data_IF_267581518883
#
_entry.id   IF_267581518883
#
_cell.length_a   1.000
_cell.length_b   1.000
_cell.length_c   1.000
_cell.angle_alpha   90.00
_cell.angle_beta   90.00
_cell.angle_gamma   90.00
#
_symmetry.space_group_name_H-M   'P 1'
#
loop_
_entity.id
_entity.type
_entity.pdbx_description
1 polymer ?
#
# COMPACT_ATOMS: atom_id res chain seq x y z
N UNK A 1 10.36 17.86 4.76
CA UNK A 1 11.72 17.53 4.17
C UNK A 1 11.08 15.98 3.47
N UNK A 2 10.59 16.43 2.42
CA UNK A 2 10.04 15.16 1.45
C UNK A 2 10.71 14.48 1.70
N UNK A 3 9.59 13.00 1.22
CA UNK A 3 9.85 11.48 0.35
C UNK A 3 9.77 11.46 -0.82
N UNK A 4 11.16 11.57 -1.13
CA UNK A 4 11.30 11.69 -3.19
C UNK A 4 11.06 10.02 -3.09
N UNK A 5 10.44 9.71 -4.29
CA UNK A 5 10.58 8.59 -4.95
C UNK A 5 11.69 8.01 -5.39
N UNK A 6 12.38 6.76 -5.60
CA UNK A 6 13.30 6.66 -6.38
C UNK A 6 13.51 7.13 -7.81
N UNK A 7 12.71 8.01 -8.57
CA UNK A 7 12.94 8.34 -9.75
C UNK A 7 13.05 9.83 -9.60
N UNK A 8 12.22 10.31 -8.94
CA UNK A 8 13.02 11.80 -8.67
C UNK A 8 14.24 12.04 -8.07
N UNK A 9 15.12 11.04 -7.02
CA UNK A 9 16.27 11.17 -6.39
C UNK A 9 17.06 10.77 -7.86
N UNK A 10 17.05 9.86 -8.73
CA UNK A 10 17.68 9.42 -9.96
C UNK A 10 17.49 11.00 -10.73
N UNK A 11 16.89 11.62 -11.06
CA UNK A 11 16.57 12.76 -12.21
C UNK A 11 17.46 13.87 -11.09
N UNK A 12 16.73 13.94 -9.80
CA UNK A 12 18.31 14.88 -9.40
C UNK A 12 19.62 14.82 -9.64
N UNK A 13 19.65 13.54 -9.14
CA UNK A 13 21.61 13.37 -9.41
C UNK A 13 21.69 13.19 -10.51
N UNK A 14 21.39 12.81 -11.63
CA UNK A 14 21.49 12.79 -13.11
C UNK A 14 21.67 14.06 -13.76
N UNK A 15 20.91 15.79 -12.89
CA UNK A 15 21.20 17.04 -13.33
C UNK A 15 22.33 17.51 -12.33
N UNK A 16 22.82 17.38 -11.64
CA UNK A 16 23.62 17.73 -10.85
C UNK A 16 25.45 16.67 -10.32
N UNK A 17 24.94 15.45 -11.27
CA UNK A 17 25.98 14.57 -11.05
C UNK A 17 26.48 14.06 -12.74
N UNK A 18 27.83 13.57 -13.28
CA UNK A 18 27.54 12.56 -14.11
C UNK A 18 28.19 11.03 -13.64
N UNK A 19 28.53 10.13 -13.88
CA UNK A 19 29.65 9.16 -13.81
C UNK A 19 29.08 8.10 -14.82
N UNK A 20 30.01 7.41 -15.33
CA UNK A 20 29.44 6.47 -16.44
C UNK A 20 28.49 5.16 -15.98
N UNK A 21 28.57 5.04 -14.65
CA UNK A 21 27.55 4.16 -13.98
C UNK A 21 26.56 4.48 -12.74
N UNK A 22 26.20 6.02 -13.09
CA UNK A 22 25.25 6.63 -12.51
C UNK A 22 24.07 5.84 -11.81
N UNK A 23 23.84 5.70 -12.79
CA UNK A 23 22.24 4.86 -12.93
C UNK A 23 22.15 3.75 -11.55
N UNK A 24 23.53 2.75 -11.67
CA UNK A 24 23.65 1.37 -10.90
C UNK A 24 23.74 1.89 -9.62
N UNK A 25 24.93 2.57 -9.83
CA UNK A 25 25.86 3.55 -8.71
C UNK A 25 24.61 3.83 -7.48
N UNK A 26 23.83 4.61 -7.92
CA UNK A 26 22.12 5.13 -7.68
C UNK A 26 21.48 4.06 -7.04
N UNK A 27 20.93 2.79 -8.24
CA UNK A 27 19.82 2.08 -7.28
C UNK A 27 20.56 1.04 -6.10
N UNK A 28 22.01 1.00 -6.22
CA UNK A 28 22.69 0.13 -5.54
C UNK A 28 22.56 1.16 -3.79
N UNK A 29 22.72 2.46 -4.03
CA UNK A 29 22.63 3.61 -2.64
C UNK A 29 21.20 3.21 -2.81
N UNK A 30 20.40 3.58 -3.23
CA UNK A 30 19.03 3.64 -2.95
C UNK A 30 18.48 2.00 -2.27
N UNK A 31 18.88 0.86 -2.66
CA UNK A 31 18.19 -0.30 -2.29
C UNK A 31 19.41 -0.59 -0.85
N UNK A 32 20.49 -0.10 -0.68
CA UNK A 32 21.05 -0.32 0.65
C UNK A 32 20.58 0.79 1.52
N UNK A 33 20.16 2.22 1.59
CA UNK A 33 19.57 3.04 2.15
C UNK A 33 18.38 2.83 3.02
N UNK A 34 18.72 2.55 4.41
CA UNK A 34 17.68 2.07 5.49
C UNK A 34 16.38 3.09 5.97
N UNK A 35 16.81 4.35 4.94
CA UNK A 35 15.87 5.49 5.40
C UNK A 35 15.01 5.35 4.34
N UNK A 36 15.38 5.22 2.88
CA UNK A 36 14.78 4.49 1.94
C UNK A 36 13.83 3.84 1.81
N UNK A 37 14.14 2.49 2.34
CA UNK A 37 13.41 1.51 2.46
C UNK A 37 12.56 1.30 3.60
N UNK A 38 12.76 2.00 4.58
CA UNK A 38 11.60 2.23 5.88
C UNK A 38 10.48 3.11 5.14
N UNK A 39 10.62 4.25 4.67
CA UNK A 39 10.12 5.04 3.88
C UNK A 39 8.92 5.08 2.66
N UNK A 40 9.92 4.05 1.77
CA UNK A 40 9.27 3.56 0.76
C UNK A 40 9.17 2.18 0.78
N UNK A 41 9.04 1.27 1.77
CA UNK A 41 8.43 0.34 1.62
C UNK A 41 7.32 -0.16 0.29
N UNK A 42 7.68 -1.35 -0.32
CA UNK A 42 7.30 -2.12 -1.41
C UNK A 42 6.06 -2.32 -0.96
N UNK A 43 4.76 -1.39 -1.09
CA UNK A 43 3.90 -2.32 -0.76
C UNK A 43 3.64 -3.56 -1.18
N UNK A 44 3.81 -4.83 -0.33
CA UNK A 44 4.53 -6.10 -1.25
C UNK A 44 2.99 -7.11 -0.50
N UNK A 45 2.41 -7.20 -1.36
CA UNK A 45 1.73 -8.38 -1.93
C UNK A 45 0.98 -7.98 -3.23
N UNK A 46 1.29 -9.09 -3.97
CA UNK A 46 -0.34 -8.98 -5.40
C UNK A 46 -1.28 -9.49 -4.43
N UNK A 47 -2.20 -8.33 -4.25
CA UNK A 47 -3.39 -8.85 -3.97
C UNK A 47 -3.76 -10.37 -4.05
N UNK A 48 -3.95 -10.84 -3.16
CA UNK A 48 -4.37 -12.42 -3.35
C UNK A 48 -5.84 -12.47 -4.32
N UNK A 49 -5.59 -13.35 -5.33
CA UNK A 49 -7.22 -14.25 -5.64
C UNK A 49 -8.12 -13.50 -4.71
N UNK A 50 -9.13 -13.13 -5.55
CA UNK A 50 -10.34 -13.12 -4.88
C UNK A 50 -10.62 -14.16 -4.19
N UNK A 51 -10.73 -14.73 -2.90
CA UNK A 51 -11.78 -15.87 -2.29
C UNK A 51 -12.81 -16.15 -3.03
N UNK A 52 -13.19 -17.09 -3.69
CA UNK A 52 -14.41 -17.33 -4.38
C UNK A 52 -15.72 -17.79 -3.30
N UNK A 53 -16.54 -16.81 -2.62
CA UNK A 53 -17.71 -17.29 -1.96
C UNK A 53 -18.70 -17.97 -2.78
N UNK A 54 -18.91 -19.66 -2.53
CA UNK A 54 -20.16 -20.59 -3.00
C UNK A 54 -20.99 -19.66 -3.00
N UNK A 55 -22.06 -19.50 -3.85
CA UNK A 55 -23.53 -18.68 -4.08
C UNK A 55 -23.87 -19.82 -2.95
N UNK A 56 -24.91 -19.21 -2.51
CA UNK A 56 -26.05 -19.90 -1.37
C UNK A 56 -27.43 -20.08 -1.84
N UNK A 57 -27.68 -21.39 -1.51
CA UNK A 57 -28.83 -22.03 -2.46
C UNK A 57 -29.65 -21.86 -1.89
N UNK A 58 -29.91 -21.36 -0.20
CA UNK A 58 -31.45 -20.99 0.42
C UNK A 58 -31.26 -20.01 0.56
N UNK A 59 -32.41 -19.27 1.14
CA UNK A 59 -32.16 -17.54 1.84
C UNK A 59 -31.85 -18.43 3.25
N UNK A 60 -31.01 -17.11 3.20
CA UNK A 60 -30.51 -17.05 4.84
C UNK A 60 -29.27 -18.17 5.32
N UNK A 61 -28.62 -18.91 4.36
CA UNK A 61 -27.90 -19.99 4.42
C UNK A 61 -26.16 -19.36 4.67
N UNK A 62 -26.25 -17.70 4.00
CA UNK A 62 -24.91 -16.90 4.21
C UNK A 62 -25.11 -15.70 4.46
N UNK A 63 -24.51 -15.06 5.97
CA UNK A 63 -24.74 -14.16 6.67
C UNK A 63 -23.16 -13.38 6.56
N UNK A 64 -23.29 -12.26 5.99
CA UNK A 64 -21.85 -11.36 6.21
C UNK A 64 -21.78 -10.36 7.33
N UNK A 65 -21.34 -9.89 8.27
CA UNK A 65 -21.33 -8.82 8.99
C UNK A 65 -19.97 -8.35 8.73
N UNK A 66 -20.12 -7.20 8.97
CA UNK A 66 -18.90 -6.11 9.21
C UNK A 66 -19.16 -4.77 10.32
N UNK A 67 -18.25 -4.49 11.36
CA UNK A 67 -18.23 -3.86 11.81
C UNK A 67 -17.65 -1.83 11.64
N UNK A 68 -18.87 -1.12 11.10
CA UNK A 68 -18.25 -0.27 10.76
C UNK A 68 -18.18 0.86 12.24
N UNK A 69 -17.18 1.24 12.28
CA UNK A 69 -16.07 2.43 12.86
C UNK A 69 -16.12 3.38 12.48
N UNK A 70 -16.63 4.69 13.30
CA UNK A 70 -16.54 6.14 13.01
C UNK A 70 -17.91 6.75 12.66
N UNK A 71 -19.08 6.27 12.68
CA UNK A 71 -20.54 6.62 12.81
C UNK A 71 -20.93 8.00 13.87
N UNK A 72 -21.02 8.97 13.91
CA UNK A 72 -20.67 9.98 14.46
C UNK A 72 -21.63 9.79 15.84
N UNK A 73 -21.43 10.03 17.12
CA UNK A 73 -22.75 9.77 18.41
C UNK A 73 -24.15 10.11 18.37
N UNK A 74 -24.67 10.62 17.22
CA UNK A 74 -26.47 10.92 17.54
C UNK A 74 -26.86 9.29 16.91
N UNK A 75 -26.30 8.08 17.08
CA UNK A 75 -27.07 6.73 16.98
C UNK A 75 -26.36 5.36 17.86
N UNK A 76 -26.12 5.48 18.47
CA UNK A 76 -25.62 4.26 19.45
C UNK A 76 -26.48 3.09 19.51
N UNK A 77 -27.09 2.87 18.13
CA UNK A 77 -27.08 1.51 17.74
C UNK A 77 -26.30 0.75 17.35
N UNK A 78 -26.11 -0.38 17.87
CA UNK A 78 -24.98 -1.88 17.02
C UNK A 78 -25.66 -1.73 15.87
N UNK A 79 -25.63 -0.81 15.02
CA UNK A 79 -25.95 -1.44 13.27
C UNK A 79 -24.90 -2.40 12.86
N UNK A 80 -25.56 -3.58 13.30
CA UNK A 80 -25.01 -5.07 11.86
C UNK A 80 -25.42 -4.66 10.54
N UNK A 81 -24.93 -3.90 9.78
CA UNK A 81 -25.41 -4.21 8.09
C UNK A 81 -25.41 -5.46 7.80
N UNK A 82 -26.83 -5.90 7.97
CA UNK A 82 -26.77 -7.14 6.91
C UNK A 82 -27.47 -7.39 5.85
#
# INVERSE_FOLDING_TARGET
>A
MGHMSEDRTKERVSSTAWSPKLEQELSEYINNCSRCQKANRKHGKKYGLLQHIEEPKHPWETINMDWVKGVSQETKKTSMLA
#
